data_IF_479700923474
#
_entry.id   IF_479700923474
#
_cell.length_a   1.000
_cell.length_b   1.000
_cell.length_c   1.000
_cell.angle_alpha   90.00
_cell.angle_beta   90.00
_cell.angle_gamma   90.00
#
_symmetry.space_group_name_H-M   'P 1'
#
loop_
_entity.id
_entity.type
_entity.pdbx_description
1 polymer ?
#
# COMPACT_ATOMS: atom_id res chain seq x y z
N UNK A 1 -4.98 -7.30 15.92
CA UNK A 1 -6.03 -6.56 16.71
C UNK A 1 -7.59 -7.41 16.11
N UNK A 2 -7.63 -7.25 14.51
CA UNK A 2 -8.74 -7.26 14.06
C UNK A 2 -9.55 -8.55 14.32
N UNK A 3 -9.24 -9.84 14.71
CA UNK A 3 -9.27 -11.10 14.74
C UNK A 3 -10.04 -11.37 16.15
N UNK A 4 -10.12 -10.38 17.07
CA UNK A 4 -10.44 -10.27 18.64
C UNK A 4 -11.67 -9.51 18.73
N UNK A 5 -12.61 -10.34 19.30
CA UNK A 5 -14.06 -10.09 19.45
C UNK A 5 -13.93 -8.91 20.58
N UNK A 6 -14.86 -7.77 20.28
CA UNK A 6 -14.85 -6.74 20.87
C UNK A 6 -13.43 -6.26 21.34
N UNK A 7 -12.68 -5.84 20.56
CA UNK A 7 -11.53 -5.13 20.83
C UNK A 7 -11.21 -3.89 21.01
N UNK A 8 -12.25 -3.10 20.42
CA UNK A 8 -12.79 -1.92 20.35
C UNK A 8 -12.71 -1.04 21.99
N UNK A 9 -14.22 -2.05 22.54
CA UNK A 9 -14.45 -1.46 23.63
C UNK A 9 -13.92 -2.04 24.75
N UNK A 10 -12.79 -2.93 24.90
CA UNK A 10 -11.50 -3.40 25.72
C UNK A 10 -10.65 -2.04 25.62
N UNK A 11 -10.33 -1.58 24.30
CA UNK A 11 -9.10 -0.50 24.16
C UNK A 11 -9.56 0.75 24.98
N UNK A 12 -10.70 0.86 24.59
CA UNK A 12 -11.62 2.15 24.93
C UNK A 12 -11.51 2.25 26.54
N UNK A 13 -11.84 0.94 26.98
CA UNK A 13 -11.90 0.64 28.83
C UNK A 13 -10.22 1.05 29.08
N UNK A 14 -9.55 1.06 28.74
CA UNK A 14 -8.33 0.62 29.35
C UNK A 14 -7.66 2.09 28.91
N UNK A 15 -7.87 2.66 27.99
CA UNK A 15 -7.65 4.03 27.44
C UNK A 15 -8.16 5.38 28.69
N UNK A 16 -9.80 4.73 28.95
CA UNK A 16 -10.67 5.71 30.13
C UNK A 16 -9.93 5.42 31.10
N UNK A 17 -9.92 3.90 31.67
CA UNK A 17 -9.43 3.79 32.89
C UNK A 17 -8.03 3.74 33.01
N UNK A 18 -7.12 3.69 32.98
CA UNK A 18 -5.68 3.53 32.66
C UNK A 18 -4.73 4.36 32.05
N UNK A 19 -4.82 5.66 32.79
CA UNK A 19 -3.68 6.85 32.14
C UNK A 19 -2.90 6.66 32.56
N UNK A 20 -2.37 5.70 33.24
CA UNK A 20 -0.67 5.21 33.74
C UNK A 20 -0.50 4.86 32.18
N UNK A 21 -0.85 3.99 31.39
CA UNK A 21 -0.33 3.50 30.28
C UNK A 21 -0.35 3.81 29.00
N UNK A 22 0.69 3.66 27.79
CA UNK A 22 0.48 3.97 26.82
C UNK A 22 0.47 2.92 25.97
N UNK A 23 -0.99 2.81 25.44
CA UNK A 23 -1.29 1.83 24.14
C UNK A 23 -1.30 1.78 22.63
N UNK A 24 -0.62 0.99 22.13
CA UNK A 24 -0.26 0.78 20.52
C UNK A 24 -0.67 -0.50 19.96
N UNK A 25 -1.80 0.11 18.91
CA UNK A 25 -2.24 -1.25 18.13
C UNK A 25 -1.94 -1.45 16.64
N UNK A 26 -1.58 -2.12 15.88
CA UNK A 26 -1.71 -2.60 14.87
C UNK A 26 -2.51 -3.35 14.21
N UNK A 27 -2.95 -2.94 13.09
CA UNK A 27 -3.94 -4.19 12.20
C UNK A 27 -4.01 -3.51 10.62
N UNK A 28 -4.04 -4.62 9.78
CA UNK A 28 -3.87 -4.40 8.19
C UNK A 28 -4.73 -4.15 7.98
N UNK A 29 -5.84 -4.83 7.85
CA UNK A 29 -7.77 -4.31 7.59
C UNK A 29 -8.44 -3.23 9.06
N UNK A 30 -7.73 -2.52 9.79
CA UNK A 30 -8.29 -1.71 10.71
C UNK A 30 -9.17 -0.89 10.33
N UNK A 31 -8.94 -0.24 8.94
CA UNK A 31 -10.32 1.21 8.26
C UNK A 31 -11.28 0.35 7.71
N UNK A 32 -10.94 -1.46 7.55
CA UNK A 32 -12.50 -1.95 7.16
C UNK A 32 -13.37 -2.26 8.36
N UNK A 33 -12.53 -2.70 9.22
CA UNK A 33 -13.23 -3.05 10.75
C UNK A 33 -13.76 -1.89 11.69
N UNK A 34 -13.02 -0.66 11.38
CA UNK A 34 -13.85 0.30 12.06
C UNK A 34 -14.93 0.92 11.69
N UNK A 35 -15.45 0.80 9.98
CA UNK A 35 -16.39 1.23 10.24
C UNK A 35 -18.09 1.15 10.87
N UNK A 36 -17.56 -0.72 11.48
CA UNK A 36 -18.81 -0.73 12.68
C UNK A 36 -18.66 -0.68 13.99
N UNK A 37 -17.58 0.33 14.17
CA UNK A 37 -17.38 0.27 15.54
C UNK A 37 -17.66 1.56 15.93
N UNK A 38 -18.18 1.91 17.54
CA UNK A 38 -18.15 3.28 18.45
C UNK A 38 -17.46 3.69 17.83
N UNK A 39 -17.85 5.12 17.66
CA UNK A 39 -16.75 6.29 17.94
C UNK A 39 -15.17 6.52 18.71
N UNK A 40 -13.91 6.37 18.18
CA UNK A 40 -12.84 6.04 19.00
C UNK A 40 -12.59 7.42 19.07
N UNK A 41 -13.56 8.83 19.06
CA UNK A 41 -13.33 10.09 19.01
C UNK A 41 -12.63 10.85 20.13
N UNK A 42 -11.30 11.12 20.07
CA UNK A 42 -10.66 11.60 21.21
C UNK A 42 -9.89 10.62 21.88
N UNK A 43 -9.97 9.46 21.76
CA UNK A 43 -9.12 8.48 22.88
C UNK A 43 -7.81 7.89 21.61
N UNK A 44 -7.37 8.24 20.51
CA UNK A 44 -6.29 7.28 19.67
C UNK A 44 -6.34 8.41 18.76
N UNK A 45 -4.87 7.80 18.31
CA UNK A 45 -4.57 8.93 16.95
C UNK A 45 -4.18 7.22 15.71
N UNK A 46 -4.91 7.52 14.98
CA UNK A 46 -4.46 6.74 13.68
C UNK A 46 -3.19 7.38 13.00
N UNK A 47 -2.50 6.37 12.89
CA UNK A 47 -0.90 6.50 11.90
C UNK A 47 -1.71 5.27 11.00
N UNK A 48 -1.27 6.07 9.38
CA UNK A 48 -1.78 4.89 8.56
C UNK A 48 -0.30 4.84 7.88
N UNK A 49 0.32 3.56 8.06
CA UNK A 49 1.69 2.99 7.31
C UNK A 49 1.07 2.68 6.14
N UNK A 50 1.44 3.42 4.31
CA UNK A 50 1.50 3.05 3.39
C UNK A 50 2.81 2.29 3.03
N UNK A 51 3.08 1.55 1.46
CA UNK A 51 4.11 1.38 1.13
C UNK A 51 5.02 2.59 0.59
N UNK A 52 6.38 2.11 0.98
CA UNK A 52 7.67 2.97 0.87
C UNK A 52 7.12 3.89 -0.54
N UNK A 53 7.37 5.38 -0.61
CA UNK A 53 7.52 5.63 -1.61
C UNK A 53 8.82 5.80 -2.27
N UNK A 54 9.27 6.42 -3.26
CA UNK A 54 10.48 5.80 -3.66
C UNK A 54 11.52 6.51 -3.24
N UNK A 55 10.78 7.74 -2.70
CA UNK A 55 12.33 8.61 -1.47
C UNK A 55 12.76 7.98 -0.38
N UNK A 56 11.58 7.21 0.10
CA UNK A 56 11.75 6.19 1.46
C UNK A 56 12.81 4.84 1.04
N UNK A 57 12.53 4.37 -0.44
CA UNK A 57 13.50 3.28 -0.85
C UNK A 57 14.87 3.92 -0.88
N UNK A 58 15.07 4.52 -1.37
CA UNK A 58 16.49 5.29 -1.93
C UNK A 58 17.06 5.33 -0.58
N UNK A 59 16.65 6.20 0.21
CA UNK A 59 17.18 5.83 1.73
C UNK A 59 17.34 4.66 2.25
N UNK A 60 16.50 3.50 2.45
CA UNK A 60 16.46 2.48 2.65
C UNK A 60 17.46 1.38 2.02
N UNK A 61 18.02 1.52 0.83
CA UNK A 61 18.70 1.13 0.14
C UNK A 61 19.90 1.54 -0.07
N UNK A 62 20.10 2.85 0.71
CA UNK A 62 21.54 4.29 0.81
C UNK A 62 21.90 4.24 -0.56
N UNK A 63 21.14 4.55 -1.58
CA UNK A 63 21.79 5.00 -3.01
C UNK A 63 22.08 6.47 -2.57
N UNK A 64 23.20 6.42 -3.19
CA UNK A 64 23.35 8.14 -3.16
C UNK A 64 23.13 8.69 -4.45
N UNK A 65 22.10 9.88 -4.86
CA UNK A 65 21.78 10.37 -5.82
C UNK A 65 21.75 12.08 -5.88
N UNK A 66 21.93 12.61 -6.70
CA UNK A 66 21.87 13.94 -6.47
C UNK A 66 21.09 14.59 -5.83
N UNK A 67 21.00 15.45 -5.55
CA UNK A 67 19.94 16.45 -5.35
C UNK A 67 18.86 17.20 -6.40
N UNK A 68 17.79 16.99 -6.32
CA UNK A 68 16.89 17.39 -7.51
C UNK A 68 16.65 18.60 -6.54
N UNK A 69 16.50 20.27 -7.22
CA UNK A 69 15.30 21.51 -7.22
C UNK A 69 14.22 20.96 -5.98
N UNK A 70 14.46 22.09 -5.34
CA UNK A 70 12.84 21.86 -4.63
C UNK A 70 11.90 22.78 -5.11
N UNK A 71 10.96 22.41 -5.27
CA UNK A 71 9.77 23.28 -5.65
C UNK A 71 8.90 23.19 -4.32
N UNK A 72 8.85 24.94 -4.29
CA UNK A 72 7.42 24.69 -2.84
C UNK A 72 5.70 25.05 -3.84
N UNK A 73 6.15 25.39 -5.10
CA UNK A 73 5.00 24.83 -5.81
C UNK A 73 5.30 25.05 -7.42
N UNK A 74 4.61 24.17 -8.07
CA UNK A 74 4.06 23.79 -9.16
C UNK A 74 4.10 25.29 -9.79
N UNK A 75 4.13 26.71 -9.29
CA UNK A 75 4.22 27.44 -9.84
C UNK A 75 5.43 28.20 -10.45
N UNK A 76 6.42 27.25 -9.53
CA UNK A 76 7.80 27.65 -9.50
C UNK A 76 8.36 27.26 -11.20
N UNK A 77 7.84 26.26 -11.40
CA UNK A 77 8.16 25.77 -12.82
C UNK A 77 8.12 27.02 -14.07
N UNK A 78 7.13 27.68 -13.77
CA UNK A 78 6.95 28.86 -14.59
C UNK A 78 7.99 29.99 -14.88
N UNK A 79 8.87 30.01 -14.10
CA UNK A 79 9.57 31.24 -13.67
C UNK A 79 10.93 30.26 -14.33
N UNK A 80 11.22 28.63 -14.73
CA UNK A 80 12.49 28.37 -14.84
C UNK A 80 12.62 28.83 -16.57
N UNK A 81 14.27 28.42 -17.15
CA UNK A 81 14.67 28.90 -18.04
C UNK A 81 14.54 27.27 -19.35
N UNK A 82 14.65 27.25 -20.06
CA UNK A 82 14.89 25.78 -20.92
C UNK A 82 16.49 25.21 -20.32
N UNK A 83 17.47 25.71 -19.99
CA UNK A 83 18.54 25.33 -19.30
C UNK A 83 18.12 24.89 -17.88
N UNK A 84 17.18 25.13 -16.70
CA UNK A 84 16.82 24.68 -16.10
C UNK A 84 15.80 23.24 -15.83
N UNK A 85 15.39 23.22 -16.88
CA UNK A 85 14.46 21.93 -17.21
C UNK A 85 15.72 20.48 -17.82
N UNK A 86 16.40 21.35 -19.03
CA UNK A 86 17.37 20.35 -19.09
C UNK A 86 18.76 19.82 -18.36
N UNK A 87 18.82 20.61 -17.46
CA UNK A 87 19.69 20.15 -16.24
C UNK A 87 18.80 19.35 -15.27
N UNK A 88 17.37 19.57 -15.21
CA UNK A 88 16.77 18.63 -14.13
C UNK A 88 16.48 17.39 -14.77
N UNK A 89 16.45 17.33 -16.24
CA UNK A 89 16.06 16.08 -16.55
C UNK A 89 17.39 15.53 -17.24
N UNK A 90 18.56 15.95 -17.04
CA UNK A 90 20.25 14.96 -16.73
C UNK A 90 20.19 14.62 -15.42
N UNK A 91 19.82 15.29 -14.29
CA UNK A 91 19.62 14.96 -13.44
C UNK A 91 18.65 13.47 -12.54
N UNK A 92 17.63 14.11 -13.11
CA UNK A 92 16.39 12.83 -13.40
C UNK A 92 16.94 11.42 -13.86
N UNK A 93 17.48 11.68 -15.16
CA UNK A 93 18.21 10.35 -15.32
C UNK A 93 18.81 9.47 -14.56
N UNK A 94 19.49 9.70 -13.93
CA UNK A 94 20.56 9.22 -13.17
C UNK A 94 18.81 8.29 -11.69
N UNK A 95 17.80 8.62 -11.78
CA UNK A 95 16.61 7.95 -10.56
C UNK A 95 16.14 6.83 -11.90
N UNK A 96 16.12 6.57 -12.97
CA UNK A 96 15.13 6.12 -13.85
C UNK A 96 15.49 4.65 -13.85
N UNK A 97 16.79 4.28 -13.68
CA UNK A 97 17.20 2.88 -13.29
C UNK A 97 16.73 2.53 -11.91
N UNK A 98 16.86 3.23 -10.87
CA UNK A 98 16.59 2.72 -9.63
C UNK A 98 14.74 3.25 -9.70
N UNK A 99 14.02 3.99 -10.15
CA UNK A 99 13.03 4.06 -9.93
C UNK A 99 12.41 2.88 -10.88
N UNK A 100 12.67 2.23 -12.07
CA UNK A 100 12.19 0.79 -12.33
C UNK A 100 12.44 -0.16 -11.66
N UNK A 101 13.88 -0.50 -10.91
CA UNK A 101 13.98 -1.31 -9.86
C UNK A 101 12.72 -1.16 -8.64
N UNK A 102 12.61 0.00 -8.41
CA UNK A 102 11.69 -0.14 -7.31
C UNK A 102 10.04 -0.49 -7.57
N UNK A 103 9.57 0.07 -8.90
CA UNK A 103 8.36 -0.51 -9.49
C UNK A 103 8.50 -1.73 -9.57
N UNK A 104 10.05 -2.66 -10.09
CA UNK A 104 9.55 -4.07 -10.12
C UNK A 104 9.47 -5.17 -8.71
N UNK A 105 10.48 -4.58 -7.87
CA UNK A 105 10.51 -4.96 -6.13
C UNK A 105 9.32 -4.30 -5.32
N UNK A 106 8.25 -3.88 -5.64
CA UNK A 106 7.57 -2.66 -5.14
C UNK A 106 7.50 -2.31 -4.13
N UNK A 107 6.82 -1.34 -3.10
CA UNK A 107 6.99 -0.23 -1.82
C UNK A 107 6.98 -1.23 -0.80
N UNK A 108 7.37 -2.58 -0.61
CA UNK A 108 7.59 -2.90 0.82
C UNK A 108 8.99 -2.94 1.44
N UNK A 109 9.60 -2.77 2.84
CA UNK A 109 10.83 -2.91 3.28
C UNK A 109 11.79 -3.47 2.83
N UNK A 110 11.19 -4.53 3.22
CA UNK A 110 11.52 -6.62 3.08
C UNK A 110 12.04 -6.69 1.64
N UNK A 111 11.64 -6.23 0.72
CA UNK A 111 11.28 -6.30 -0.94
C UNK A 111 12.51 -5.48 -1.28
N UNK A 112 12.49 -4.59 -0.96
CA UNK A 112 13.42 -3.59 -1.04
C UNK A 112 14.54 -3.91 -0.53
N UNK A 113 15.26 -4.36 0.71
CA UNK A 113 16.25 -5.02 1.34
C UNK A 113 16.78 -6.45 0.73
N UNK A 114 16.03 -7.05 -0.19
CA UNK A 114 16.84 -8.55 -0.72
C UNK A 114 17.71 -7.80 -1.83
N UNK A 115 18.98 -8.89 -2.11
CA UNK A 115 19.73 -9.04 -2.68
C UNK A 115 19.08 -8.76 -4.63
N UNK A 116 18.48 -9.53 -5.11
CA UNK A 116 17.80 -10.12 -6.34
C UNK A 116 16.15 -9.25 -6.24
N UNK A 117 15.99 -9.33 -7.58
CA UNK A 117 14.39 -8.90 -8.28
C UNK A 117 13.83 -9.87 -7.59
N UNK A 118 13.80 -11.19 -8.53
CA UNK A 118 12.77 -12.54 -8.61
C UNK A 118 13.10 -12.94 -7.42
N UNK A 119 14.14 -12.57 -5.97
CA UNK A 119 13.62 -12.95 -4.40
C UNK A 119 12.48 -11.81 -4.23
N UNK A 120 13.07 -10.56 -4.59
CA UNK A 120 11.63 -9.41 -4.12
C UNK A 120 10.10 -10.35 -4.63
N UNK A 121 10.05 -10.66 -5.70
CA UNK A 121 9.16 -10.83 -6.55
C UNK A 121 8.34 -12.08 -5.85
N UNK A 122 9.39 -12.93 -5.29
CA UNK A 122 8.34 -13.70 -4.57
C UNK A 122 7.99 -13.78 -2.79
N UNK A 123 9.13 -12.69 -2.34
CA UNK A 123 8.33 -12.43 -1.38
C UNK A 123 7.21 -11.34 -1.24
N UNK A 124 6.99 -10.58 -2.29
CA UNK A 124 5.91 -9.98 -2.37
C UNK A 124 4.55 -10.91 -2.56
N UNK A 125 4.61 -12.05 -3.52
CA UNK A 125 3.69 -13.04 -3.99
C UNK A 125 3.04 -13.93 -2.48
N UNK A 126 4.22 -14.49 -2.57
CA UNK A 126 4.18 -15.20 -1.03
C UNK A 126 4.20 -14.69 0.00
N UNK A 127 4.44 -13.50 0.72
CA UNK A 127 4.37 -13.11 1.90
C UNK A 127 3.33 -12.09 2.13
N UNK A 128 2.95 -11.17 0.98
CA UNK A 128 2.12 -10.43 0.89
C UNK A 128 0.81 -10.74 -0.02
N UNK A 129 0.81 -10.73 -0.91
CA UNK A 129 -0.68 -11.07 -2.25
C UNK A 129 -1.01 -12.51 -1.36
N UNK A 130 0.12 -13.56 -1.48
CA UNK A 130 -1.06 -15.01 -0.98
C UNK A 130 -1.43 -14.67 0.02
N UNK A 131 -1.26 -14.01 1.28
CA UNK A 131 -1.51 -13.57 2.94
C UNK A 131 -2.67 -12.76 2.87
N UNK A 132 -2.78 -11.76 1.89
CA UNK A 132 -3.57 -10.63 1.80
C UNK A 132 -5.03 -11.78 1.15
N UNK A 133 -4.74 -12.48 0.23
CA UNK A 133 -5.75 -13.35 -0.56
C UNK A 133 -6.36 -14.20 0.05
N UNK A 134 -5.40 -14.48 0.23
CA UNK A 134 -6.08 -16.32 0.89
C UNK A 134 -6.65 -16.50 2.53
N UNK A 135 -5.96 -15.62 3.42
CA UNK A 135 -5.63 -15.43 4.57
C UNK A 135 -6.97 -13.92 5.04
N UNK A 136 -6.79 -12.95 4.47
CA UNK A 136 -7.06 -11.88 5.26
C UNK A 136 -8.49 -11.77 4.68
N UNK A 137 -8.50 -11.76 3.65
CA UNK A 137 -9.70 -11.47 2.65
C UNK A 137 -11.22 -12.90 2.81
N UNK A 138 -10.24 -13.76 2.82
CA UNK A 138 -11.21 -15.14 3.12
C UNK A 138 -11.86 -14.80 4.86
N UNK A 139 -11.17 -13.90 5.71
CA UNK A 139 -11.77 -13.94 7.03
C UNK A 139 -12.77 -12.74 7.62
N UNK A 140 -12.25 -12.17 6.84
CA UNK A 140 -12.94 -10.73 6.59
C UNK A 140 -14.11 -10.69 5.88
N UNK A 141 -14.36 -11.26 4.72
CA UNK A 141 -15.41 -11.35 3.92
C UNK A 141 -16.02 -12.42 3.49
N UNK A 142 -15.10 -13.21 3.81
CA UNK A 142 -16.17 -14.95 3.75
C UNK A 142 -16.43 -15.65 2.59
N UNK A 143 -15.36 -14.78 1.76
CA UNK A 143 -14.82 -15.29 0.48
C UNK A 143 -14.61 -16.93 0.57
N UNK A 144 -15.39 -18.07 -0.54
CA UNK A 144 -15.34 -19.14 -0.58
C UNK A 144 -14.28 -19.56 -1.73
N UNK A 145 -14.18 -19.23 -2.94
CA UNK A 145 -13.50 -19.35 -4.02
C UNK A 145 -12.16 -18.69 -3.64
N UNK A 146 -10.58 -18.66 -3.47
CA UNK A 146 -9.64 -18.15 -3.66
C UNK A 146 -9.42 -17.90 -5.05
N UNK A 147 -9.39 -18.77 -6.22
CA UNK A 147 -9.39 -18.79 -7.35
C UNK A 147 -9.74 -17.95 -7.88
N UNK A 148 -11.42 -17.24 -7.96
CA UNK A 148 -11.89 -16.13 -8.14
C UNK A 148 -10.98 -14.61 -8.01
N UNK A 149 -10.82 -14.79 -6.36
CA UNK A 149 -10.19 -13.69 -6.01
C UNK A 149 -8.59 -13.23 -7.11
N UNK A 150 -7.85 -14.51 -7.06
CA UNK A 150 -6.62 -14.38 -7.55
C UNK A 150 -7.03 -14.15 -9.10
N UNK A 151 -7.73 -14.29 -9.79
CA UNK A 151 -8.16 -14.13 -11.34
C UNK A 151 -8.73 -12.14 -11.22
N UNK A 152 -9.20 -11.94 -10.39
CA UNK A 152 -9.60 -11.07 -10.30
C UNK A 152 -8.84 -9.50 -9.61
N UNK A 153 -7.31 -10.51 -8.95
CA UNK A 153 -6.73 -9.42 -8.29
C UNK A 153 -5.54 -8.97 -9.43
N UNK A 154 -5.42 -10.49 -10.40
CA UNK A 154 -4.94 -10.22 -11.57
C UNK A 154 -5.48 -9.35 -12.54
N UNK A 155 -6.92 -9.88 -12.94
CA UNK A 155 -7.17 -9.22 -13.72
C UNK A 155 -7.18 -6.91 -13.38
N UNK A 156 -7.43 -7.05 -12.13
CA UNK A 156 -7.01 -5.86 -11.74
C UNK A 156 -5.38 -4.90 -12.39
N UNK A 157 -4.70 -5.81 -12.08
CA UNK A 157 -3.37 -5.75 -12.10
C UNK A 157 -3.00 -5.23 -13.80
N UNK A 158 -3.53 -5.96 -14.51
CA UNK A 158 -3.15 -5.95 -16.16
C UNK A 158 -4.29 -4.64 -16.35
N UNK A 159 -5.33 -4.11 -15.73
CA UNK A 159 -6.18 -3.08 -16.48
C UNK A 159 -5.88 -1.59 -15.71
N UNK A 160 -4.74 -1.81 -14.23
CA UNK A 160 -4.56 -0.53 -13.46
C UNK A 160 -4.31 0.71 -14.52
N UNK A 161 -4.94 1.67 -14.09
CA UNK A 161 -5.04 3.35 -14.80
C UNK A 161 -5.84 3.05 -15.46
N UNK A 162 -6.97 1.87 -15.89
CA UNK A 162 -7.87 2.20 -16.96
C UNK A 162 -9.12 1.91 -16.02
N UNK A 163 -10.40 2.19 -17.09
CA UNK A 163 -11.84 2.46 -16.79
C UNK A 163 -12.23 1.04 -15.89
N UNK A 164 -12.79 0.72 -14.81
CA UNK A 164 -13.03 -0.76 -14.27
C UNK A 164 -14.78 -0.83 -15.10
N UNK A 165 -15.34 -1.35 -15.44
CA UNK A 165 -16.39 -2.08 -15.21
C UNK A 165 -16.68 -3.06 -15.04
N UNK A 166 -17.68 -3.30 -14.10
CA UNK A 166 -17.64 -4.62 -13.36
C UNK A 166 -18.94 -5.67 -14.17
N UNK A 167 -19.24 -5.63 -15.34
CA UNK A 167 -19.93 -6.01 -16.35
C UNK A 167 -18.80 -6.90 -16.58
N UNK A 168 -17.78 -6.40 -17.16
CA UNK A 168 -16.93 -7.14 -18.51
C UNK A 168 -15.73 -7.86 -16.92
N UNK A 169 -15.60 -7.06 -15.88
CA UNK A 169 -15.19 -8.00 -15.07
C UNK A 169 -15.55 -9.45 -14.70
N UNK A 170 -16.74 -9.37 -14.25
CA UNK A 170 -17.36 -10.38 -14.18
C UNK A 170 -17.74 -11.63 -15.25
N UNK A 171 -17.81 -10.75 -16.72
CA UNK A 171 -17.62 -11.90 -18.36
C UNK A 171 -16.89 -12.25 -18.32
N UNK A 172 -15.55 -11.32 -18.07
CA UNK A 172 -14.22 -12.10 -18.35
C UNK A 172 -13.41 -13.15 -17.36
N UNK A 173 -14.17 -12.88 -15.83
CA UNK A 173 -13.60 -13.86 -15.19
C UNK A 173 -14.20 -15.22 -14.91
N UNK A 174 -15.73 -15.11 -15.62
CA UNK A 174 -16.73 -15.87 -15.57
C UNK A 174 -17.28 -16.18 -13.88
N UNK A 175 -16.73 -14.95 -12.95
CA UNK A 175 -17.04 -14.76 -11.80
C UNK A 175 -18.26 -14.05 -11.39
N UNK A 176 -19.43 -14.36 -10.40
CA UNK A 176 -20.29 -13.77 -10.19
C UNK A 176 -20.15 -12.02 -9.37
N UNK A 177 -21.58 -11.48 -9.91
CA UNK A 177 -20.78 -10.22 -9.41
C UNK A 177 -20.96 -9.78 -8.12
N UNK A 178 -21.52 -10.37 -6.98
CA UNK A 178 -21.13 -10.62 -5.25
C UNK A 178 -20.46 -11.25 -5.22
N UNK A 179 -19.25 -11.85 -5.89
CA UNK A 179 -17.85 -12.38 -5.60
C UNK A 179 -16.87 -11.04 -5.73
N UNK A 180 -17.30 -9.93 -7.19
CA UNK A 180 -16.75 -9.01 -7.66
C UNK A 180 -16.26 -7.78 -6.74
N UNK A 181 -17.61 -8.04 -5.95
CA UNK A 181 -17.79 -6.55 -5.24
C UNK A 181 -17.45 -6.71 -3.81
#
# INVERSE_FOLDING_TARGET
VQFIRDWGTWVKHQVDFRKDRRIAFTGSAMPLVAADQESGVGRWHTIRLTTLSFYEYVQIKKISLPELPVLNSLRDLFEWTPSDFYRVSELAGLYVGHFHEYLIRGGFPQTAQVQSIPQAQRLLREDIIDKVLKRDMTALFGVRNVLDLEHTFLYLCLHDGGLLDMTDLCSNLEVKRPTAQ
#
